data_IF_078151268705
#
_entry.id   IF_078151268705
#
_cell.length_a   1.000
_cell.length_b   1.000
_cell.length_c   1.000
_cell.angle_alpha   90.00
_cell.angle_beta   90.00
_cell.angle_gamma   90.00
#
_symmetry.space_group_name_H-M   'P 1'
#
loop_
_entity.id
_entity.type
_entity.pdbx_description
1 polymer ?
#
# COMPACT_ATOMS: atom_id res chain seq x y z
N UNK A 1 16.78 12.19 10.65
CA UNK A 1 17.26 10.87 11.47
C UNK A 1 16.26 9.58 10.70
N UNK A 2 16.88 9.17 9.90
CA UNK A 2 16.09 7.80 9.16
C UNK A 2 16.60 6.80 10.10
N UNK A 3 15.16 6.16 10.60
CA UNK A 3 15.50 5.07 11.90
C UNK A 3 14.89 3.94 10.86
N UNK A 4 15.74 3.33 10.14
CA UNK A 4 15.76 1.52 9.81
C UNK A 4 15.04 0.89 10.88
N UNK A 5 14.09 1.38 11.16
CA UNK A 5 13.78 0.09 12.37
C UNK A 5 13.48 -1.54 11.82
N UNK A 6 14.29 -1.73 11.58
CA UNK A 6 14.52 -3.24 11.26
C UNK A 6 13.80 -4.49 12.36
N UNK A 7 12.68 -4.98 11.61
CA UNK A 7 12.23 -5.88 12.19
C UNK A 7 13.43 -7.08 13.07
N UNK A 8 13.29 -7.09 14.52
CA UNK A 8 13.81 -7.87 14.91
C UNK A 8 13.65 -9.37 14.59
N UNK A 9 15.01 -9.99 13.40
CA UNK A 9 14.64 -11.16 12.87
C UNK A 9 14.85 -12.54 13.69
N UNK A 10 14.00 -13.42 14.10
CA UNK A 10 14.76 -14.69 14.69
C UNK A 10 15.64 -15.25 13.40
N UNK A 11 16.36 -16.22 14.04
CA UNK A 11 16.82 -16.93 13.47
C UNK A 11 16.61 -17.92 12.83
N UNK A 12 16.47 -17.94 11.39
CA UNK A 12 15.50 -18.90 10.44
C UNK A 12 14.26 -18.21 10.04
N UNK A 13 13.79 -16.99 9.77
CA UNK A 13 13.13 -16.22 9.21
C UNK A 13 13.01 -16.33 7.98
N UNK A 14 11.57 -16.46 7.06
CA UNK A 14 11.29 -16.77 6.04
C UNK A 14 11.56 -15.21 5.50
N UNK A 15 11.94 -13.91 5.51
CA UNK A 15 11.65 -12.80 5.56
C UNK A 15 13.20 -12.77 5.13
N UNK A 16 14.10 -13.15 5.25
CA UNK A 16 15.34 -13.53 4.66
C UNK A 16 15.45 -13.76 3.18
N UNK A 17 14.43 -13.98 2.82
CA UNK A 17 13.85 -14.53 1.09
C UNK A 17 14.05 -13.10 0.46
N UNK A 18 13.13 -12.20 0.88
CA UNK A 18 12.84 -11.27 0.48
C UNK A 18 13.67 -9.52 1.06
N UNK A 19 14.31 -9.06 0.25
CA UNK A 19 14.53 -7.77 0.87
C UNK A 19 13.82 -6.51 0.68
N UNK A 20 13.29 -5.78 2.14
CA UNK A 20 12.31 -5.27 2.53
C UNK A 20 12.93 -3.78 2.90
N UNK A 21 12.40 -2.61 2.16
CA UNK A 21 12.69 -1.76 2.15
C UNK A 21 11.91 -0.31 2.41
N UNK A 22 12.03 0.33 3.49
CA UNK A 22 10.94 0.87 3.92
C UNK A 22 11.17 2.41 3.80
N UNK A 23 10.40 3.51 3.55
CA UNK A 23 10.82 5.11 3.70
C UNK A 23 9.02 6.06 3.87
N UNK A 24 9.37 6.71 4.75
CA UNK A 24 8.12 7.87 4.53
C UNK A 24 8.32 8.74 4.17
N UNK A 25 7.92 9.14 3.48
CA UNK A 25 7.63 10.81 2.92
C UNK A 25 6.29 11.49 3.21
N UNK A 26 6.44 12.90 3.41
CA UNK A 26 5.26 13.73 4.17
C UNK A 26 5.53 14.44 2.71
N UNK A 27 4.01 14.85 2.33
CA UNK A 27 2.98 15.20 1.78
C UNK A 27 2.25 15.88 1.53
N UNK A 28 1.62 17.47 1.84
CA UNK A 28 0.14 18.12 2.03
C UNK A 28 -0.25 17.85 3.44
N UNK A 29 0.69 17.85 4.48
CA UNK A 29 0.29 17.00 5.68
C UNK A 29 -0.14 15.23 5.92
N UNK A 30 0.09 14.95 4.96
CA UNK A 30 0.16 13.02 5.01
C UNK A 30 1.38 12.40 4.71
N UNK A 31 1.44 11.65 5.47
CA UNK A 31 2.50 10.24 5.63
C UNK A 31 1.84 9.42 4.70
N UNK A 32 2.89 9.66 3.80
CA UNK A 32 3.20 8.18 2.64
C UNK A 32 4.04 7.79 3.21
N UNK A 33 3.63 6.37 3.51
CA UNK A 33 4.24 5.03 3.42
C UNK A 33 4.88 4.34 2.30
N UNK A 34 6.23 4.50 1.83
CA UNK A 34 6.22 3.70 0.67
C UNK A 34 7.13 2.37 1.28
N UNK A 35 6.99 1.36 0.67
CA UNK A 35 8.04 0.45 0.63
C UNK A 35 8.22 -0.46 -0.77
N UNK A 36 9.40 -1.08 -0.51
CA UNK A 36 9.58 -2.09 -1.53
C UNK A 36 10.38 -3.08 -1.65
N UNK A 37 9.77 -4.31 -2.00
CA UNK A 37 9.94 -5.61 -2.12
C UNK A 37 10.89 -5.94 -3.17
N UNK A 38 11.75 -6.43 -3.02
CA UNK A 38 13.00 -6.91 -3.82
C UNK A 38 13.84 -8.17 -3.67
N UNK A 39 14.57 -8.43 -4.56
CA UNK A 39 15.58 -9.87 -4.72
C UNK A 39 15.20 -10.95 -4.16
N UNK A 40 14.03 -11.15 -4.64
CA UNK A 40 13.16 -12.51 -4.62
C UNK A 40 13.60 -13.71 -4.96
N UNK A 41 14.70 -14.25 -4.05
CA UNK A 41 14.59 -15.44 -4.75
C UNK A 41 13.93 -16.50 -4.76
N UNK A 42 13.36 -17.07 -6.24
CA UNK A 42 12.56 -18.28 -6.67
C UNK A 42 11.69 -18.99 -6.10
N UNK A 43 10.90 -17.88 -5.16
CA UNK A 43 10.13 -18.56 -4.23
C UNK A 43 8.47 -18.85 -5.39
N UNK A 44 8.45 -20.19 -5.35
CA UNK A 44 7.16 -20.54 -5.80
C UNK A 44 5.90 -20.03 -5.77
N UNK A 45 5.61 -19.52 -3.63
CA UNK A 45 4.74 -18.93 -3.79
C UNK A 45 4.78 -18.49 -2.12
N UNK A 46 4.19 -17.06 -2.04
CA UNK A 46 4.73 -16.36 -0.98
C UNK A 46 4.01 -16.26 0.46
N UNK A 47 3.60 -17.80 0.57
CA UNK A 47 2.39 -17.78 1.78
C UNK A 47 3.15 -18.13 2.90
N UNK A 48 4.23 -18.17 3.43
CA UNK A 48 5.13 -18.32 4.77
C UNK A 48 5.25 -16.74 4.64
N UNK A 49 6.03 -16.27 3.61
CA UNK A 49 5.95 -14.72 4.10
C UNK A 49 4.58 -14.00 4.32
N UNK A 50 3.29 -13.94 4.22
CA UNK A 50 2.56 -13.34 4.27
C UNK A 50 2.07 -14.06 5.83
N UNK A 51 2.41 -15.14 6.58
CA UNK A 51 2.03 -15.45 7.77
C UNK A 51 3.16 -14.79 8.78
N UNK A 52 4.12 -14.52 7.63
CA UNK A 52 5.33 -13.97 9.37
C UNK A 52 4.86 -12.46 9.32
N UNK A 53 4.29 -11.80 8.96
CA UNK A 53 4.24 -10.34 8.01
C UNK A 53 2.73 -10.19 8.85
N UNK A 54 2.12 -10.89 9.12
CA UNK A 54 0.60 -10.99 9.41
C UNK A 54 -0.34 -10.04 8.64
N UNK A 55 0.00 -10.52 7.23
CA UNK A 55 -0.95 -10.36 6.54
C UNK A 55 -1.76 -11.01 5.94
N UNK A 56 -3.40 -11.00 6.14
CA UNK A 56 -4.12 -11.70 5.47
C UNK A 56 -3.92 -12.55 3.99
N UNK A 57 -4.00 -13.40 3.26
CA UNK A 57 -3.67 -13.59 1.96
C UNK A 57 -5.52 -14.26 1.43
N UNK A 58 -5.69 -13.38 0.73
CA UNK A 58 -7.08 -14.01 -0.06
C UNK A 58 -7.01 -14.93 -0.73
N UNK A 59 -8.09 -15.83 -1.33
CA UNK A 59 -7.98 -17.00 -1.74
C UNK A 59 -7.79 -16.90 -3.22
N UNK A 60 -8.26 -15.68 -3.46
CA UNK A 60 -8.20 -15.28 -4.92
C UNK A 60 -6.73 -14.82 -4.91
N UNK A 61 -6.49 -14.16 -4.48
CA UNK A 61 -4.77 -13.50 -4.83
C UNK A 61 -3.52 -14.91 -4.37
N UNK A 62 -4.11 -15.98 -3.91
CA UNK A 62 -3.27 -17.37 -3.24
C UNK A 62 -3.67 -18.03 -4.70
N UNK A 63 -4.27 -18.21 -5.17
CA UNK A 63 -4.46 -18.75 -6.74
C UNK A 63 -4.19 -17.60 -7.99
N UNK A 64 -3.84 -16.19 -7.60
CA UNK A 64 -3.06 -15.41 -8.97
C UNK A 64 -1.79 -15.57 -9.10
N UNK A 65 -1.55 -15.39 -10.03
CA UNK A 65 0.32 -15.16 -10.52
C UNK A 65 1.14 -14.26 -9.36
N UNK A 66 2.58 -14.95 -9.32
CA UNK A 66 3.15 -14.35 -8.46
C UNK A 66 3.10 -12.65 -8.09
N UNK A 67 3.20 -12.46 -9.16
CA UNK A 67 3.35 -10.82 -9.32
C UNK A 67 2.20 -10.07 -8.39
N UNK A 68 1.14 -11.28 -8.85
CA UNK A 68 0.08 -10.40 -8.51
C UNK A 68 -0.24 -10.74 -6.23
N UNK A 69 0.48 -11.83 -6.35
CA UNK A 69 1.03 -11.78 -4.57
C UNK A 69 1.29 -10.83 -4.20
N UNK A 70 2.68 -10.75 -5.13
CA UNK A 70 3.63 -9.62 -4.89
C UNK A 70 3.28 -8.10 -4.41
N UNK A 71 2.62 -8.06 -5.16
CA UNK A 71 2.02 -6.40 -5.07
C UNK A 71 0.73 -6.41 -4.06
N UNK A 72 -0.19 -7.58 -4.24
CA UNK A 72 -0.88 -7.10 -3.02
C UNK A 72 -0.20 -7.26 -1.55
N UNK A 73 0.91 -7.80 -1.55
CA UNK A 73 1.81 -8.37 -0.13
C UNK A 73 2.11 -7.01 0.12
N UNK A 74 3.05 -6.54 -0.91
CA UNK A 74 3.96 -4.88 -0.95
C UNK A 74 3.06 -3.87 -0.14
N UNK A 75 1.55 -3.89 -0.87
CA UNK A 75 0.61 -3.02 -0.50
C UNK A 75 -0.12 -2.56 0.57
N UNK A 76 -0.08 -4.67 1.51
CA UNK A 76 -0.49 -4.42 2.39
C UNK A 76 0.44 -3.85 3.39
N UNK A 77 1.91 -4.59 3.01
CA UNK A 77 3.02 -4.26 4.15
C UNK A 77 3.01 -2.55 3.82
N UNK A 78 2.67 -1.60 3.65
CA UNK A 78 2.72 -0.42 3.36
C UNK A 78 1.44 0.04 4.15
N UNK A 79 0.56 -0.48 4.31
CA UNK A 79 -0.99 0.00 4.99
C UNK A 79 -0.24 -0.43 6.64
N UNK A 80 0.32 -1.55 6.77
CA UNK A 80 0.24 -1.98 8.25
C UNK A 80 1.63 -0.62 8.58
N UNK A 81 2.77 -0.22 7.56
CA UNK A 81 3.65 0.89 7.98
C UNK A 81 2.91 1.95 8.34
N UNK A 82 1.89 2.47 7.70
CA UNK A 82 1.23 3.40 7.46
C UNK A 82 0.28 3.77 8.70
N UNK A 83 -0.75 2.55 9.70
CA UNK A 83 -1.52 2.17 10.74
C UNK A 83 -0.37 2.28 11.99
N UNK A 84 0.76 2.37 11.94
CA UNK A 84 2.02 2.87 13.05
C UNK A 84 1.64 3.81 13.77
N UNK A 85 0.79 5.10 12.81
CA UNK A 85 0.92 6.69 13.45
C UNK A 85 -0.57 6.48 14.11
N UNK A 86 -1.52 5.61 14.04
CA UNK A 86 -2.31 5.09 15.00
C UNK A 86 -2.50 4.04 16.12
N UNK A 87 -1.17 3.20 16.13
CA UNK A 87 -0.91 2.46 17.02
C UNK A 87 -1.91 0.67 16.55
N UNK A 88 -2.02 1.00 15.33
CA UNK A 88 -3.01 0.24 14.86
C UNK A 88 -2.35 -0.98 13.82
N UNK A 89 -1.12 -1.15 14.08
CA UNK A 89 -0.19 -1.99 12.66
C UNK A 89 0.09 -3.41 12.92
N UNK A 90 -1.09 -3.87 14.14
CA UNK A 90 -1.40 -5.15 14.25
C UNK A 90 -2.87 -5.44 13.63
N UNK A 91 -3.27 -4.67 13.82
CA UNK A 91 -4.71 -5.02 12.42
C UNK A 91 -4.73 -5.29 11.27
N UNK A 92 -5.80 -5.90 10.98
CA UNK A 92 -5.40 -6.63 9.49
C UNK A 92 -6.51 -5.56 8.59
N UNK A 93 -5.65 -5.58 7.70
CA UNK A 93 -6.65 -4.28 6.48
C UNK A 93 -6.91 -5.58 5.23
N UNK A 94 -7.95 -6.31 5.71
CA UNK A 94 -8.94 -7.59 4.91
C UNK A 94 -9.07 -6.60 3.10
N UNK A 95 -9.37 -7.58 2.69
CA UNK A 95 -9.87 -7.35 1.16
C UNK A 95 -11.61 -7.03 0.75
N UNK A 96 -11.77 -5.95 -0.02
CA UNK A 96 -13.46 -6.00 0.61
C UNK A 96 -13.72 -6.62 -0.92
N UNK A 97 -15.18 -6.62 -0.82
CA UNK A 97 -15.65 -7.65 -2.76
C UNK A 97 -15.55 -7.01 -3.68
N UNK A 98 -15.28 -5.89 -3.79
CA UNK A 98 -14.58 -4.57 -4.83
C UNK A 98 -13.05 -4.97 -5.28
N UNK A 99 -12.80 -5.70 -4.43
CA UNK A 99 -10.85 -5.37 -3.91
C UNK A 99 -10.41 -4.32 -2.97
N UNK A 100 -11.46 -3.29 -2.80
CA UNK A 100 -11.07 -2.17 -1.75
C UNK A 100 -9.99 -2.54 -0.72
N UNK A 101 -9.40 -2.06 0.17
CA UNK A 101 -8.60 -2.24 1.35
C UNK A 101 -9.78 -1.96 2.11
N UNK A 102 -10.31 -3.10 3.18
CA UNK A 102 -11.18 -2.64 4.40
C UNK A 102 -10.27 -2.02 5.89
N UNK A 103 -9.96 -1.07 5.85
CA UNK A 103 -9.64 -0.30 6.82
C UNK A 103 -10.15 -0.38 7.96
N UNK A 104 -9.07 -0.59 9.25
CA UNK A 104 -10.07 -0.93 10.63
C UNK A 104 -11.07 0.43 11.05
N UNK A 105 -11.79 0.54 12.10
CA UNK A 105 -12.43 1.67 12.62
C UNK A 105 -11.87 2.67 12.98
N UNK A 106 -12.70 3.78 12.44
CA UNK A 106 -11.91 5.30 12.53
C UNK A 106 -11.39 5.54 12.08
N UNK A 107 -10.61 4.87 10.89
CA UNK A 107 -9.34 4.71 9.98
C UNK A 107 -9.71 4.84 8.13
N UNK A 108 -8.78 5.70 7.60
CA UNK A 108 -9.11 5.73 5.97
C UNK A 108 -7.90 5.36 5.59
N UNK A 109 -7.78 5.47 4.02
CA UNK A 109 -6.45 5.49 3.50
C UNK A 109 -6.21 4.81 2.12
N UNK A 110 -5.69 5.07 1.24
CA UNK A 110 -5.39 4.73 0.01
C UNK A 110 -3.78 4.08 -0.10
N UNK A 111 -3.95 2.85 -0.98
CA UNK A 111 -2.90 1.75 -1.46
C UNK A 111 -2.69 2.25 -3.01
N UNK A 112 -1.53 2.26 -3.22
CA UNK A 112 -1.44 2.33 -4.65
C UNK A 112 0.55 1.43 -4.45
N UNK A 113 0.36 0.41 -5.68
CA UNK A 113 1.43 -0.53 -6.27
C UNK A 113 1.51 -0.35 -7.26
N UNK A 114 3.13 -0.90 -7.90
CA UNK A 114 3.73 -1.08 -9.08
C UNK A 114 4.56 -2.45 -9.13
N UNK A 115 4.32 -3.01 -10.00
CA UNK A 115 4.98 -4.88 -10.29
C UNK A 115 5.87 -4.63 -11.16
N UNK A 116 7.52 -5.18 -10.75
CA UNK A 116 7.84 -5.72 -11.74
C UNK A 116 7.93 -7.34 -11.92
N UNK A 117 9.20 -7.84 -12.82
CA UNK A 117 9.37 -9.18 -12.56
C UNK A 117 10.19 -9.30 -11.15
N UNK A 118 10.65 -8.61 -11.38
CA UNK A 118 11.40 -9.26 -9.41
C UNK A 118 11.54 -8.36 -8.64
N UNK A 119 10.56 -7.41 -8.32
CA UNK A 119 10.49 -5.89 -7.41
C UNK A 119 8.98 -5.28 -7.73
N UNK A 120 8.71 -5.10 -6.58
CA UNK A 120 7.21 -4.52 -6.34
C UNK A 120 7.25 -3.00 -5.12
N UNK A 121 6.95 -1.96 -5.74
CA UNK A 121 6.76 -1.11 -4.87
C UNK A 121 5.52 -0.34 -4.87
N UNK A 122 5.42 -0.09 -3.37
CA UNK A 122 3.99 -0.31 -2.58
C UNK A 122 3.84 1.61 -1.79
N UNK A 123 2.77 2.28 -2.06
CA UNK A 123 2.81 3.25 -1.11
C UNK A 123 1.37 3.27 -0.72
N UNK A 124 1.07 3.90 0.58
CA UNK A 124 -0.18 3.59 1.47
C UNK A 124 -0.13 5.09 2.46
N UNK A 125 -1.29 5.81 2.85
CA UNK A 125 -1.18 6.60 3.69
C UNK A 125 -2.86 5.97 4.76
N UNK A 126 -2.53 6.55 5.80
CA UNK A 126 -3.76 6.21 6.69
C UNK A 126 -4.07 7.28 7.83
N UNK A 127 -5.04 7.75 7.82
CA UNK A 127 -6.18 8.93 8.39
C UNK A 127 -7.23 8.49 9.60
N UNK A 128 -7.39 9.39 10.79
CA UNK A 128 -8.91 9.38 11.05
C UNK A 128 -9.53 9.52 9.90
N UNK A 129 -10.82 8.69 10.00
CA UNK A 129 -12.21 9.12 9.22
C UNK A 129 -13.03 9.60 10.22
N UNK A 130 -12.44 10.97 9.94
CA UNK A 130 -13.85 12.21 10.52
C UNK A 130 -14.38 13.26 9.65
N UNK A 131 -15.23 13.39 9.50
CA UNK A 131 -16.37 13.94 8.87
C UNK A 131 -15.74 15.47 8.26
N UNK A 132 -14.15 15.82 8.77
CA UNK A 132 -13.55 16.81 8.16
C UNK A 132 -12.50 16.65 7.69
N UNK A 133 -11.88 15.33 7.52
CA UNK A 133 -11.07 14.76 6.43
C UNK A 133 -11.32 14.94 5.51
N UNK A 134 -10.89 14.97 4.28
CA UNK A 134 -10.84 15.18 3.26
C UNK A 134 -10.02 13.69 2.41
N UNK A 135 -11.03 12.74 1.35
CA UNK A 135 -10.06 11.57 0.84
C UNK A 135 -9.23 11.96 0.14
N UNK A 136 -7.95 11.29 -0.16
CA UNK A 136 -7.20 11.77 -1.33
C UNK A 136 -6.79 10.41 -1.93
N UNK A 137 -6.75 10.47 -3.43
CA UNK A 137 -6.36 9.28 -4.05
C UNK A 137 -4.83 9.31 -4.39
N UNK A 138 -4.20 8.64 -4.08
CA UNK A 138 -2.96 8.13 -4.04
C UNK A 138 -2.48 7.33 -5.78
N UNK A 139 -1.59 7.35 -6.42
CA UNK A 139 -1.40 6.75 -7.39
C UNK A 139 -0.06 6.52 -7.44
N UNK A 140 0.88 5.88 -7.72
CA UNK A 140 2.27 5.33 -8.69
C UNK A 140 2.36 4.24 -9.77
N UNK A 141 3.24 4.56 -11.02
CA UNK A 141 3.28 4.02 -11.64
C UNK A 141 5.13 4.10 -12.37
N UNK A 142 5.46 3.10 -13.19
CA UNK A 142 6.29 2.98 -13.45
C UNK A 142 6.71 3.92 -14.74
N UNK A 143 7.39 4.97 -15.00
CA UNK A 143 8.00 5.89 -16.53
C UNK A 143 7.95 4.69 -17.76
N UNK A 144 7.83 4.01 -17.41
CA UNK A 144 8.46 3.08 -18.67
C UNK A 144 7.29 2.98 -20.33
N UNK A 145 5.62 3.72 -19.70
CA UNK A 145 5.25 3.87 -20.72
C UNK A 145 5.13 5.48 -21.06
N UNK A 146 6.03 6.51 -20.59
CA UNK A 146 5.83 8.16 -20.72
C UNK A 146 6.52 8.10 -22.29
N UNK A 147 6.34 7.14 -23.07
CA UNK A 147 7.11 7.69 -24.88
C UNK A 147 5.31 8.36 -25.59
N UNK A 148 4.70 8.40 -24.67
CA UNK A 148 3.44 8.85 -25.94
C UNK A 148 3.06 10.01 -25.41
N UNK A 149 3.49 10.54 -23.48
CA UNK A 149 3.23 11.41 -23.28
C UNK A 149 4.13 13.01 -23.53
N UNK A 150 5.23 12.27 -24.10
CA UNK A 150 6.27 13.43 -24.04
C UNK A 150 6.27 14.73 -25.11
N UNK A 151 5.36 14.80 -26.17
CA UNK A 151 4.76 15.57 -26.67
C UNK A 151 3.79 16.74 -25.85
N UNK A 152 3.02 16.60 -25.21
CA UNK A 152 2.48 17.58 -24.44
C UNK A 152 2.18 17.90 -22.77
N UNK A 153 2.92 17.18 -21.72
CA UNK A 153 2.88 17.18 -20.31
C UNK A 153 4.05 18.12 -19.64
N UNK A 154 4.37 19.48 -19.81
CA UNK A 154 5.00 20.03 -18.38
C UNK A 154 3.36 19.48 -17.42
N UNK A 155 3.58 18.55 -15.92
CA UNK A 155 3.15 17.38 -15.89
C UNK A 155 2.06 18.17 -15.12
N UNK A 156 1.08 17.95 -15.25
CA UNK A 156 -0.41 18.01 -13.90
C UNK A 156 -0.76 16.98 -12.81
N UNK A 157 -0.44 17.68 -11.84
CA UNK A 157 -0.90 17.02 -10.66
C UNK A 157 -2.38 16.81 -10.25
N UNK A 158 -3.28 15.80 -10.63
CA UNK A 158 -4.97 15.91 -11.11
C UNK A 158 -5.61 15.51 -9.74
N UNK A 159 -5.89 15.97 -8.93
CA UNK A 159 -6.53 16.15 -7.63
C UNK A 159 -8.17 16.10 -8.24
N UNK A 160 -9.09 14.88 -8.31
CA UNK A 160 -10.17 14.76 -8.56
C UNK A 160 -10.87 14.83 -6.78
N UNK A 161 -11.09 16.30 -6.43
CA UNK A 161 -11.86 15.79 -4.87
C UNK A 161 -13.39 15.68 -5.45
N UNK A 162 -13.72 14.30 -5.52
CA UNK A 162 -15.46 14.21 -5.07
C UNK A 162 -15.95 14.89 -3.56
N UNK A 163 -17.10 15.96 -3.76
CA UNK A 163 -17.69 16.23 -2.90
C UNK A 163 -18.71 15.55 -3.38
N UNK A 164 -19.17 14.40 -1.95
CA UNK A 164 -20.77 14.12 -1.64
C UNK A 164 -21.63 15.04 -0.77
N UNK A 165 -21.97 16.34 -1.53
CA UNK A 165 -22.86 16.73 -1.00
C UNK A 165 -24.47 16.39 -1.28
N UNK A 166 -24.93 15.43 0.04
CA UNK A 166 -26.33 15.01 -0.37
C UNK A 166 -26.85 16.33 0.19
N UNK A 167 -27.83 16.81 -0.44
CA UNK A 167 -28.78 17.77 -0.23
C UNK A 167 -29.84 17.16 0.18
N UNK A 168 -30.05 17.91 1.77
CA UNK A 168 -31.68 17.23 2.40
C UNK A 168 -31.96 18.79 1.51
N UNK A 169 -33.58 18.00 0.75
CA UNK A 169 -34.52 18.64 0.61
C UNK A 169 -35.51 18.71 1.39
N UNK A 170 -35.42 20.01 2.40
CA UNK A 170 -36.82 19.97 2.96
C UNK A 170 -37.94 20.18 2.48
N UNK A 171 -38.95 18.99 2.46
CA UNK A 171 -40.32 19.74 2.39
C UNK A 171 -41.12 19.32 3.93
#
# INVERSE_FOLDING_TARGET
>A
MNTKKQLSRGANSCLDEINIQYEKLTAFGIDIHKVQLSQIKEIPQLDHIYQELNIFLPPNIKSSRFIRQLEFLTGRLAAKYALQSFNLQDSIVYQGRHGEPLWPEGVMGGISHVGSKKSCYAIAYARNNTPKEKIFGIDIESQKHYIFFKRKMNFMMFFSIKTSKKKLKSY
#
